data_IF_114316592456
#
_entry.id   IF_114316592456
#
_cell.length_a   1.000
_cell.length_b   1.000
_cell.length_c   1.000
_cell.angle_alpha   90.00
_cell.angle_beta   90.00
_cell.angle_gamma   90.00
#
_symmetry.space_group_name_H-M   'P 1'
#
loop_
_entity.id
_entity.type
_entity.pdbx_description
1 polymer ?
#
# COMPACT_ATOMS: atom_id res chain seq x y z
N UNK A 1 22.12 1.07 -4.53
CA UNK A 1 21.02 1.04 -3.75
C UNK A 1 20.42 2.54 -3.26
N UNK A 2 19.77 3.35 -3.52
CA UNK A 2 18.82 4.11 -3.22
C UNK A 2 17.97 4.14 -2.01
N UNK A 3 18.46 5.50 -1.26
CA UNK A 3 17.46 5.50 -0.22
C UNK A 3 16.53 6.68 -0.29
N UNK A 4 15.24 6.20 0.72
CA UNK A 4 14.39 7.17 0.54
C UNK A 4 13.55 7.47 1.95
N UNK A 5 13.01 8.66 2.15
CA UNK A 5 12.05 8.86 2.96
C UNK A 5 10.69 8.91 2.59
N UNK A 6 9.30 8.30 3.93
CA UNK A 6 8.39 8.81 3.76
C UNK A 6 8.07 10.08 4.12
N UNK A 7 7.01 10.54 3.36
CA UNK A 7 6.55 11.91 2.95
C UNK A 7 5.87 12.52 4.37
N UNK A 8 5.09 11.43 5.09
CA UNK A 8 4.51 11.92 6.07
C UNK A 8 5.40 12.33 7.15
N UNK A 9 6.75 11.78 7.47
CA UNK A 9 7.30 12.24 8.83
C UNK A 9 7.56 14.01 8.79
N UNK A 10 7.17 14.67 7.59
CA UNK A 10 6.95 16.34 7.22
C UNK A 10 6.19 17.13 7.12
N UNK A 11 4.80 16.62 7.76
CA UNK A 11 3.88 17.09 7.84
C UNK A 11 3.91 18.32 8.28
N UNK A 12 4.89 19.33 9.73
CA UNK A 12 5.27 20.23 9.60
C UNK A 12 5.60 20.93 9.07
N UNK A 13 6.16 20.43 7.76
CA UNK A 13 6.85 21.22 6.35
C UNK A 13 5.75 21.97 5.30
N UNK A 14 6.12 23.04 4.30
CA UNK A 14 5.37 22.81 3.08
C UNK A 14 6.05 21.48 2.21
N UNK A 15 5.03 21.74 0.95
CA UNK A 15 5.97 20.47 -0.05
C UNK A 15 7.34 20.74 -0.54
N UNK A 16 7.88 22.47 -0.56
CA UNK A 16 8.98 22.46 -2.05
C UNK A 16 10.41 22.72 -0.15
N UNK A 17 10.06 23.26 1.00
CA UNK A 17 10.47 22.83 2.09
C UNK A 17 11.41 21.63 2.28
N UNK A 18 10.20 20.53 2.67
CA UNK A 18 10.40 18.99 2.62
C UNK A 18 11.53 18.55 1.74
N UNK A 19 10.83 19.12 0.66
CA UNK A 19 12.00 18.45 -0.79
C UNK A 19 13.25 19.15 0.02
N UNK A 20 13.65 20.12 0.03
CA UNK A 20 15.28 20.62 -0.19
C UNK A 20 15.42 20.26 0.98
N UNK A 21 15.14 19.71 1.98
CA UNK A 21 15.42 18.95 3.47
C UNK A 21 15.63 17.61 3.00
N UNK A 22 15.32 17.26 2.20
CA UNK A 22 15.31 15.40 1.95
C UNK A 22 16.51 15.34 0.19
N UNK A 23 16.92 15.74 0.08
CA UNK A 23 17.76 16.34 -1.08
C UNK A 23 19.21 17.01 -0.32
N UNK A 24 19.04 17.55 0.54
CA UNK A 24 20.26 18.55 1.34
C UNK A 24 20.89 16.87 2.36
N UNK A 25 19.64 16.40 2.86
CA UNK A 25 19.90 14.97 3.41
C UNK A 25 20.97 14.04 2.69
N UNK A 26 21.13 14.11 1.80
CA UNK A 26 21.70 13.15 1.04
C UNK A 26 20.80 12.08 0.45
N UNK A 27 19.38 11.82 0.22
CA UNK A 27 18.37 11.07 0.29
C UNK A 27 18.12 10.85 -1.20
N UNK A 28 17.88 10.12 -1.89
CA UNK A 28 17.78 9.47 -3.77
C UNK A 28 16.10 9.81 -3.75
N UNK A 29 15.56 9.29 -2.50
CA UNK A 29 14.10 9.04 -3.03
C UNK A 29 12.88 9.39 -2.27
N UNK A 30 11.53 9.87 -2.85
CA UNK A 30 10.71 10.29 -1.58
C UNK A 30 9.54 9.50 -1.97
N UNK A 31 8.93 8.24 -0.66
CA UNK A 31 7.54 7.96 -0.69
C UNK A 31 6.38 8.88 -0.29
N UNK A 32 5.25 9.47 -1.19
CA UNK A 32 4.23 10.45 -1.16
C UNK A 32 3.22 9.75 -0.81
N UNK A 33 2.50 10.24 0.66
CA UNK A 33 1.49 10.02 0.50
C UNK A 33 -0.07 10.34 0.15
N UNK A 34 -0.80 9.49 -0.48
CA UNK A 34 -1.81 10.14 -1.78
C UNK A 34 -3.58 10.20 -1.16
N UNK A 35 -3.77 9.62 0.27
CA UNK A 35 -4.62 9.20 1.12
C UNK A 35 -4.49 8.00 1.83
N UNK A 36 -5.77 7.57 2.45
CA UNK A 36 -5.90 6.78 3.87
C UNK A 36 -5.12 7.81 4.98
N UNK A 37 -4.82 6.50 5.97
CA UNK A 37 -3.68 6.26 7.18
C UNK A 37 -2.49 7.69 6.81
N UNK A 38 -1.82 7.61 5.44
CA UNK A 38 -0.50 8.81 4.92
C UNK A 38 -1.70 10.54 5.15
N UNK A 39 -2.56 9.77 4.68
CA UNK A 39 -2.78 11.41 4.26
C UNK A 39 -2.63 11.79 2.92
N UNK A 40 -3.10 13.06 2.29
CA UNK A 40 -2.79 13.78 0.84
C UNK A 40 -2.27 15.03 1.54
N UNK A 41 -1.62 15.18 1.74
CA UNK A 41 -1.01 16.71 2.49
C UNK A 41 -0.29 17.18 1.11
N UNK A 42 0.83 16.40 0.66
CA UNK A 42 1.88 16.91 -0.31
C UNK A 42 1.00 16.32 -1.95
N UNK A 43 0.06 15.60 -2.24
CA UNK A 43 -0.34 15.07 -3.26
C UNK A 43 -2.02 14.90 -3.54
N UNK A 44 -2.43 16.08 -3.92
CA UNK A 44 -4.02 16.24 -4.59
C UNK A 44 -4.22 15.21 -5.15
N UNK A 45 -4.94 14.39 -4.72
CA UNK A 45 -5.35 13.22 -6.44
C UNK A 45 -6.33 13.96 -7.38
N UNK A 46 -7.33 14.37 -6.82
CA UNK A 46 -8.80 14.95 -8.33
C UNK A 46 -7.63 16.25 -9.20
N UNK A 47 -6.66 17.43 -8.06
CA UNK A 47 -6.31 18.12 -8.62
C UNK A 47 -5.08 17.59 -9.47
N UNK A 48 -4.62 16.82 -9.49
CA UNK A 48 -3.19 16.23 -10.44
C UNK A 48 -4.05 15.54 -11.12
N UNK A 49 -4.85 14.47 -10.55
CA UNK A 49 -5.43 13.92 -12.10
C UNK A 49 -6.35 14.53 -13.06
N UNK A 50 -6.62 15.74 -12.77
CA UNK A 50 -7.49 16.37 -13.53
C UNK A 50 -6.48 17.50 -14.73
N UNK A 51 -5.51 18.00 -13.93
CA UNK A 51 -4.70 18.96 -14.15
C UNK A 51 -3.60 18.86 -14.74
N UNK A 52 -2.66 18.38 -16.19
CA UNK A 52 -1.51 17.90 -16.15
C UNK A 52 -0.72 19.08 -16.13
N UNK A 53 -0.79 20.42 -16.46
CA UNK A 53 -0.03 21.29 -15.89
C UNK A 53 0.32 21.46 -14.41
N UNK A 54 -0.47 20.85 -13.04
CA UNK A 54 0.02 20.48 -12.23
C UNK A 54 0.59 19.08 -11.87
N UNK A 55 0.27 18.11 -12.54
CA UNK A 55 1.61 16.94 -12.64
C UNK A 55 2.39 17.53 -13.17
N UNK A 56 2.79 17.89 -13.86
CA UNK A 56 4.35 18.59 -14.65
C UNK A 56 4.75 19.41 -13.75
N UNK A 57 4.19 20.63 -12.83
CA UNK A 57 4.97 20.98 -11.71
C UNK A 57 5.15 20.50 -10.66
N UNK A 58 4.26 19.31 -10.39
CA UNK A 58 4.57 18.51 -8.82
C UNK A 58 5.89 17.10 -9.27
N UNK A 59 5.38 16.81 -10.48
CA UNK A 59 6.91 16.36 -10.69
C UNK A 59 8.73 16.85 -10.86
N UNK A 60 8.39 18.43 -11.62
CA UNK A 60 9.61 19.54 -11.89
C UNK A 60 10.13 19.18 -10.46
N UNK A 61 9.05 19.69 -9.32
CA UNK A 61 9.58 20.08 -8.29
C UNK A 61 10.41 19.40 -7.70
N UNK A 62 10.14 18.22 -7.65
CA UNK A 62 10.98 16.41 -7.00
C UNK A 62 12.33 16.16 -8.24
N UNK A 63 12.23 16.38 -9.37
CA UNK A 63 13.34 15.85 -10.24
C UNK A 63 14.54 17.44 -10.29
N UNK A 64 13.86 18.64 -10.39
CA UNK A 64 14.67 20.13 -10.09
C UNK A 64 15.81 19.49 -9.07
N UNK A 65 15.23 18.83 -7.89
CA UNK A 65 16.08 18.46 -6.74
C UNK A 65 17.22 17.12 -7.28
N UNK A 66 17.06 16.24 -7.98
CA UNK A 66 17.86 15.08 -8.46
C UNK A 66 16.44 14.02 -7.39
N UNK A 67 15.30 14.09 -7.16
CA UNK A 67 15.11 13.05 -6.47
C UNK A 67 14.04 12.70 -7.53
N UNK A 68 13.42 11.63 -6.86
CA UNK A 68 12.24 10.14 -7.32
C UNK A 68 11.43 9.73 -6.16
N UNK A 69 10.63 9.62 -7.04
CA UNK A 69 9.27 9.43 -5.98
C UNK A 69 9.40 7.43 -6.35
N UNK A 70 9.65 6.71 -5.23
CA UNK A 70 10.03 5.72 -4.83
C UNK A 70 8.79 5.17 -5.02
N UNK A 71 7.32 5.70 -4.79
CA UNK A 71 5.86 5.04 -4.69
C UNK A 71 4.95 5.77 -4.28
N UNK A 72 3.88 5.75 -4.35
CA UNK A 72 2.54 6.25 -3.53
C UNK A 72 2.55 5.10 -2.72
N UNK A 73 2.07 5.89 -1.58
CA UNK A 73 0.99 5.60 -0.47
C UNK A 73 -0.23 5.75 -0.20
N UNK A 74 -1.20 4.49 -0.42
CA UNK A 74 -2.58 4.61 -0.24
C UNK A 74 -3.04 3.75 0.93
N UNK A 75 -2.29 3.63 2.33
CA UNK A 75 -2.87 2.60 3.16
C UNK A 75 -4.24 2.53 3.91
N UNK A 76 -4.83 2.20 3.21
CA UNK A 76 -6.39 2.26 3.88
C UNK A 76 -7.31 0.20 3.95
N UNK A 77 -8.07 0.62 4.21
CA UNK A 77 -9.01 -0.67 4.83
C UNK A 77 -10.32 -1.02 3.63
N UNK A 78 -9.88 -1.03 2.22
CA UNK A 78 -10.61 -1.37 0.69
C UNK A 78 -11.88 -2.30 1.15
N UNK A 79 -11.79 -3.66 2.33
CA UNK A 79 -12.64 -4.72 2.26
C UNK A 79 -13.17 -4.42 4.17
N UNK A 80 -13.31 -2.75 4.36
CA UNK A 80 -13.99 -2.71 5.35
C UNK A 80 -15.16 -3.35 5.87
N UNK A 81 -15.44 -3.48 6.89
CA UNK A 81 -17.36 -4.02 7.61
C UNK A 81 -17.96 -2.79 7.28
N UNK A 82 -17.47 -1.74 7.61
CA UNK A 82 -17.89 -0.18 7.17
C UNK A 82 -18.21 -0.12 5.92
N UNK A 83 -19.26 0.05 4.92
CA UNK A 83 -19.39 0.21 3.55
C UNK A 83 -19.10 1.48 2.60
N UNK A 84 -19.03 2.28 4.10
CA UNK A 84 -18.86 4.07 3.43
C UNK A 84 -17.06 4.30 3.58
N UNK A 85 -16.35 3.19 4.79
CA UNK A 85 -14.96 3.73 4.81
C UNK A 85 -14.52 3.02 3.49
N UNK A 86 -14.81 1.25 3.24
CA UNK A 86 -14.73 0.34 2.29
C UNK A 86 -14.66 1.35 0.59
N UNK A 87 -15.69 2.05 0.40
CA UNK A 87 -15.98 2.73 -0.90
C UNK A 87 -14.72 3.75 -0.75
N UNK A 88 -14.62 4.46 0.10
CA UNK A 88 -13.85 5.43 -0.09
C UNK A 88 -12.38 4.90 -0.68
N UNK A 89 -12.02 3.68 0.89
CA UNK A 89 -11.10 3.07 -0.07
C UNK A 89 -10.44 2.89 -0.94
N UNK A 90 -11.56 2.19 -1.64
CA UNK A 90 -10.83 1.67 -2.82
C UNK A 90 -11.28 2.81 -3.98
N UNK A 91 -11.51 3.72 -3.52
CA UNK A 91 -11.72 4.61 -5.00
C UNK A 91 -10.64 5.75 -4.72
N UNK A 92 -10.02 5.90 -3.58
CA UNK A 92 -8.69 6.70 -3.44
C UNK A 92 -7.76 5.60 -3.98
N UNK A 93 -7.73 4.40 -3.46
CA UNK A 93 -6.44 3.63 -4.09
C UNK A 93 -6.63 3.30 -5.73
N UNK A 94 -7.76 3.26 -6.54
CA UNK A 94 -8.09 3.26 -7.63
C UNK A 94 -7.65 4.71 -8.25
N UNK A 95 -7.51 5.78 -8.13
CA UNK A 95 -7.11 6.92 -8.35
C UNK A 95 -5.37 7.39 -7.98
N UNK A 96 -5.07 6.81 -6.90
CA UNK A 96 -3.77 6.51 -6.67
C UNK A 96 -2.99 5.85 -7.67
N UNK A 97 -3.45 4.85 -8.00
CA UNK A 97 -2.93 3.64 -9.13
C UNK A 97 -3.18 4.56 -10.63
N UNK A 98 -3.83 5.29 -10.71
CA UNK A 98 -4.26 6.02 -12.23
C UNK A 98 -3.34 7.06 -12.32
N UNK A 99 -3.20 7.50 -11.12
CA UNK A 99 -2.47 9.08 -10.85
C UNK A 99 -0.53 8.32 -11.05
N UNK A 100 -0.44 7.06 -10.60
CA UNK A 100 1.05 6.53 -10.90
C UNK A 100 1.36 5.78 -12.16
N UNK A 101 0.35 5.35 -13.09
CA UNK A 101 0.60 5.69 -14.74
C UNK A 101 0.63 6.59 -14.99
N UNK A 102 0.21 8.26 -14.79
CA UNK A 102 0.34 9.16 -15.02
C UNK A 102 1.28 9.93 -15.11
N UNK A 103 2.31 9.65 -14.13
CA UNK A 103 3.54 10.32 -13.41
C UNK A 103 4.59 9.16 -13.60
N UNK A 104 4.39 8.17 -14.03
CA UNK A 104 5.54 6.42 -14.45
C UNK A 104 5.78 6.16 -13.28
N UNK A 105 4.93 6.61 -12.20
CA UNK A 105 5.32 5.83 -10.63
C UNK A 105 5.04 4.16 -10.78
N UNK A 106 6.06 3.63 -10.43
CA UNK A 106 5.81 1.99 -10.38
C UNK A 106 5.09 1.08 -9.26
N UNK A 107 4.64 1.81 -8.65
CA UNK A 107 4.38 1.02 -7.18
C UNK A 107 3.64 2.19 -6.80
N UNK A 108 2.52 1.55 -5.98
CA UNK A 108 1.63 2.38 -5.30
C UNK A 108 1.31 0.83 -3.51
N UNK A 109 2.38 1.84 -2.52
CA UNK A 109 1.57 1.12 -1.31
C UNK A 109 0.91 0.87 -0.70
N UNK A 110 0.12 -0.40 -0.03
CA UNK A 110 -1.03 -0.54 0.64
C UNK A 110 -1.39 -1.59 2.13
N UNK A 111 -1.98 -0.82 2.54
CA UNK A 111 -2.57 -2.45 3.11
C UNK A 111 -3.43 -3.66 2.70
N UNK A 112 -3.60 -4.71 2.74
CA UNK A 112 -4.28 -5.87 1.98
C UNK A 112 -5.87 -5.24 2.38
N UNK A 113 -6.21 -5.14 3.89
CA UNK A 113 -7.49 -4.75 4.33
C UNK A 113 -8.07 -5.79 5.43
N UNK A 114 -8.75 -5.95 5.88
CA UNK A 114 -9.39 -6.50 6.94
C UNK A 114 -10.45 -6.63 7.33
N UNK A 115 -11.47 -7.30 7.20
CA UNK A 115 -13.13 -7.41 7.36
C UNK A 115 -13.65 -8.00 8.54
N UNK A 116 -15.30 -7.88 8.40
CA UNK A 116 -15.57 -8.25 9.73
C UNK A 116 -15.45 -9.87 9.77
N UNK A 117 -16.19 -10.88 10.54
CA UNK A 117 -16.62 -12.04 11.45
C UNK A 117 -17.62 -12.61 10.20
N UNK A 118 -18.47 -11.57 9.48
CA UNK A 118 -19.57 -11.78 8.66
C UNK A 118 -19.86 -10.87 7.89
N UNK A 119 -21.22 -10.70 7.11
CA UNK A 119 -21.62 -9.85 6.54
C UNK A 119 -22.60 -8.77 7.49
N UNK A 120 -22.70 -9.42 8.29
CA UNK A 120 -23.85 -8.75 9.14
C UNK A 120 -22.53 -7.68 10.70
N UNK A 121 -21.41 -7.64 10.74
CA UNK A 121 -20.14 -7.32 10.96
C UNK A 121 -20.07 -5.78 10.97
N UNK A 122 -20.10 -4.60 12.09
CA UNK A 122 -19.85 -3.73 12.09
C UNK A 122 -18.79 -2.98 12.05
N UNK A 123 -17.90 -4.08 12.68
CA UNK A 123 -15.89 -4.04 13.00
C UNK A 123 -15.30 -5.11 12.48
N UNK A 124 -14.27 -4.61 12.11
CA UNK A 124 -12.56 -5.48 11.63
C UNK A 124 -12.83 -6.78 12.81
N UNK A 125 -12.58 -7.96 12.24
CA UNK A 125 -12.16 -8.87 13.16
C UNK A 125 -11.05 -9.79 12.44
N UNK A 126 -9.79 -9.55 13.42
CA UNK A 126 -8.66 -10.21 13.05
C UNK A 126 -8.46 -11.68 13.64
N UNK A 127 -8.36 -12.68 13.27
CA UNK A 127 -8.43 -14.31 13.85
C UNK A 127 -6.87 -14.83 13.67
N UNK A 128 -6.35 -15.06 14.79
CA UNK A 128 -4.98 -15.21 14.39
C UNK A 128 -4.58 -16.63 14.40
N UNK A 129 -5.67 -17.65 15.24
CA UNK A 129 -5.22 -18.67 15.88
C UNK A 129 -6.61 -19.51 15.07
N UNK A 130 -6.40 -20.97 14.44
CA UNK A 130 -7.22 -21.80 13.94
C UNK A 130 -8.63 -22.05 15.13
N UNK A 131 -8.35 -22.39 16.50
CA UNK A 131 -8.69 -22.38 17.49
C UNK A 131 -9.48 -21.23 18.50
N UNK A 132 -10.73 -21.34 18.70
CA UNK A 132 -11.58 -22.29 18.12
C UNK A 132 -12.41 -22.06 16.74
N UNK A 133 -12.79 -23.39 16.17
CA UNK A 133 -13.76 -23.38 15.38
C UNK A 133 -13.93 -22.24 14.19
N UNK A 134 -14.57 -21.72 15.43
CA UNK A 134 -15.37 -20.24 14.76
C UNK A 134 -14.22 -19.17 14.16
N UNK A 135 -13.00 -19.09 14.50
CA UNK A 135 -11.75 -18.50 14.25
C UNK A 135 -11.28 -18.62 12.55
N UNK A 136 -11.56 -20.33 12.45
CA UNK A 136 -11.19 -20.51 10.94
C UNK A 136 -12.41 -20.48 10.52
N UNK A 137 -13.52 -20.29 10.75
CA UNK A 137 -14.89 -20.15 9.75
C UNK A 137 -14.38 -18.58 9.57
N UNK A 138 -14.46 -17.99 10.42
CA UNK A 138 -14.17 -16.18 10.17
C UNK A 138 -13.33 -15.94 9.40
N UNK A 139 -11.96 -16.86 9.27
CA UNK A 139 -10.87 -16.35 8.17
C UNK A 139 -11.30 -17.00 6.93
N UNK A 140 -11.90 -17.92 6.58
CA UNK A 140 -12.45 -18.44 5.31
C UNK A 140 -13.63 -17.83 4.95
N UNK A 141 -14.55 -17.08 5.77
CA UNK A 141 -15.16 -16.09 4.79
C UNK A 141 -14.59 -15.26 4.35
N UNK A 142 -13.58 -14.34 5.34
CA UNK A 142 -12.54 -13.60 5.32
C UNK A 142 -12.08 -13.28 3.56
N UNK A 143 -11.38 -14.31 3.90
CA UNK A 143 -10.24 -14.57 2.52
C UNK A 143 -11.29 -15.04 1.18
N UNK A 144 -11.87 -15.78 1.40
CA UNK A 144 -13.08 -15.91 0.28
C UNK A 144 -14.00 -15.60 -0.33
N UNK A 145 -14.98 -15.21 0.60
CA UNK A 145 -15.85 -13.93 0.21
C UNK A 145 -15.24 -12.35 -0.01
N UNK A 146 -14.45 -12.21 0.76
CA UNK A 146 -14.14 -10.86 0.76
C UNK A 146 -12.99 -10.18 0.12
N UNK A 147 -11.47 -10.91 0.97
CA UNK A 147 -10.14 -10.99 0.23
C UNK A 147 -9.92 -10.73 -1.61
N UNK A 148 -10.17 -12.35 -1.35
CA UNK A 148 -9.48 -12.59 -2.68
C UNK A 148 -10.09 -12.18 -3.75
N UNK A 149 -11.93 -11.92 -4.03
CA UNK A 149 -12.84 -11.45 -4.99
C UNK A 149 -12.26 -10.09 -5.32
N UNK A 150 -11.94 -9.17 -3.58
CA UNK A 150 -11.66 -7.64 -4.17
C UNK A 150 -10.18 -7.76 -4.78
N UNK A 151 -9.62 -8.43 -4.20
CA UNK A 151 -7.88 -8.01 -4.80
C UNK A 151 -7.80 -8.67 -6.16
N UNK A 152 -8.09 -9.36 -6.87
CA UNK A 152 -8.62 -10.19 -7.60
C UNK A 152 -8.99 -9.30 -9.37
N UNK A 153 -10.37 -8.29 -8.69
CA UNK A 153 -10.75 -7.46 -9.67
C UNK A 153 -9.69 -5.69 -9.14
N UNK A 154 -9.06 -5.69 -8.43
CA UNK A 154 -8.18 -5.04 -8.15
C UNK A 154 -6.85 -5.03 -8.80
N UNK A 155 -6.41 -6.09 -8.51
CA UNK A 155 -5.05 -6.88 -9.48
C UNK A 155 -4.90 -6.54 -11.28
N UNK A 156 -5.65 -6.66 -11.49
CA UNK A 156 -6.63 -6.88 -13.17
C UNK A 156 -6.73 -5.19 -13.35
N UNK A 157 -7.42 -4.76 -12.61
CA UNK A 157 -6.90 -2.92 -12.88
C UNK A 157 -5.55 -2.34 -12.86
N UNK A 158 -4.91 -2.66 -12.13
CA UNK A 158 -3.02 -2.56 -11.78
C UNK A 158 -2.52 -3.20 -12.96
N UNK A 159 -2.78 -4.14 -13.30
CA UNK A 159 -2.09 -4.82 -14.29
C UNK A 159 -2.40 -3.55 -15.99
N UNK A 160 -3.82 -3.48 -15.89
CA UNK A 160 -3.95 -2.84 -17.44
C UNK A 160 -3.30 -1.06 -17.03
N UNK A 161 -3.34 -0.56 -16.09
CA UNK A 161 -2.43 0.59 -15.34
C UNK A 161 -0.87 0.50 -16.03
N UNK A 162 -0.45 -0.92 -15.97
CA UNK A 162 1.10 -1.35 -15.81
C UNK A 162 1.85 -0.42 -14.49
N UNK A 163 1.08 -0.38 -13.35
CA UNK A 163 1.54 -0.16 -11.79
C UNK A 163 1.41 -1.15 -10.61
N UNK A 164 2.20 -1.78 -10.42
CA UNK A 164 2.16 -2.64 -8.96
C UNK A 164 1.56 -2.04 -7.68
N UNK A 165 0.91 -3.25 -7.02
CA UNK A 165 0.51 -3.13 -6.07
C UNK A 165 1.79 -3.30 -5.03
N UNK A 166 2.25 -2.80 -3.84
CA UNK A 166 3.04 -3.28 -2.95
C UNK A 166 2.11 -3.83 -1.42
N UNK A 167 1.80 -4.40 -1.06
CA UNK A 167 0.93 -4.73 0.03
C UNK A 167 1.93 -4.85 1.08
N UNK A 168 1.72 -4.01 2.23
CA UNK A 168 2.16 -4.12 3.68
C UNK A 168 2.30 -4.85 4.23
N UNK A 169 3.34 -5.90 5.18
CA UNK A 169 2.49 -7.17 5.67
C UNK A 169 2.92 -6.34 7.16
N UNK A 170 1.40 -5.85 7.59
CA UNK A 170 1.09 -5.24 8.69
C UNK A 170 0.45 -6.61 9.68
N UNK A 171 0.44 -6.49 11.19
CA UNK A 171 -0.22 -6.83 11.71
C UNK A 171 -2.12 -6.25 11.64
N UNK A 172 -2.65 -6.79 12.35
CA UNK A 172 -4.19 -6.59 12.13
C UNK A 172 -4.74 -6.08 10.87
N UNK A 173 -4.37 -6.84 9.94
CA UNK A 173 -4.60 -7.13 8.02
C UNK A 173 -4.24 -8.39 8.15
N UNK A 174 -5.10 -9.04 6.97
CA UNK A 174 -5.43 -10.19 6.88
C UNK A 174 -4.29 -10.63 6.06
N UNK A 175 -3.40 -9.73 5.30
CA UNK A 175 -1.68 -10.54 4.43
C UNK A 175 -1.10 -9.51 5.73
N UNK A 176 0.11 -10.16 6.66
CA UNK A 176 0.86 -10.01 7.48
C UNK A 176 1.51 -10.79 8.12
N UNK A 177 1.86 -11.79 6.96
CA UNK A 177 2.93 -12.93 7.07
C UNK A 177 3.72 -12.93 5.53
N UNK A 178 4.99 -13.62 5.16
CA UNK A 178 4.80 -13.95 3.97
C UNK A 178 4.52 -15.13 3.25
N UNK A 179 3.50 -15.70 3.84
CA UNK A 179 3.32 -16.86 3.66
C UNK A 179 1.70 -16.20 3.04
N UNK A 180 0.85 -15.54 4.05
CA UNK A 180 -0.36 -14.23 3.45
C UNK A 180 -0.10 -14.44 2.32
N UNK A 181 1.22 -13.62 2.26
CA UNK A 181 0.87 -13.06 0.73
C UNK A 181 1.60 -13.65 -0.29
N UNK A 182 2.11 -14.60 0.24
CA UNK A 182 2.33 -15.52 -1.54
C UNK A 182 1.04 -16.14 -1.83
N UNK A 183 0.26 -16.47 -0.84
CA UNK A 183 -1.69 -16.84 -0.95
C UNK A 183 -2.23 -16.06 -1.74
N UNK A 184 -1.94 -14.80 -1.38
CA UNK A 184 -2.90 -13.56 -1.89
C UNK A 184 -2.24 -13.60 -3.39
N UNK A 185 -1.11 -13.57 -3.90
CA UNK A 185 -0.82 -13.46 -4.73
C UNK A 185 -1.02 -15.08 -5.54
N UNK A 186 -0.27 -15.60 -5.12
CA UNK A 186 -1.43 -16.79 -5.98
C UNK A 186 -2.68 -17.45 -6.64
N UNK A 187 -3.77 -16.44 -5.92
CA UNK A 187 -5.00 -16.48 -6.15
C UNK A 187 -5.29 -14.95 -7.17
N UNK A 188 -3.74 -14.39 -7.22
CA UNK A 188 -4.05 -12.86 -8.28
C UNK A 188 -3.57 -13.18 -9.18
N UNK A 189 -2.17 -11.88 -8.83
CA UNK A 189 -2.03 -11.70 -10.45
C UNK A 189 0.15 -11.34 -10.08
N UNK A 190 0.95 -11.36 -10.76
CA UNK A 190 2.43 -10.70 -10.58
C UNK A 190 2.33 -9.24 -10.25
N UNK A 191 1.38 -8.30 -10.45
CA UNK A 191 1.13 -7.01 -10.10
C UNK A 191 1.08 -7.11 -8.99
N UNK A 192 1.00 -7.67 -8.24
CA UNK A 192 0.65 -7.65 -6.32
C UNK A 192 2.04 -8.19 -5.83
N UNK A 193 2.65 -7.67 -5.04
CA UNK A 193 3.87 -8.23 -3.75
C UNK A 193 3.64 -7.41 -2.86
N UNK A 194 5.12 -7.63 -2.16
CA UNK A 194 5.03 -7.05 -0.61
C UNK A 194 5.33 -6.04 -0.93
N UNK A 195 5.59 -5.05 0.19
CA UNK A 195 6.26 -3.93 0.75
C UNK A 195 6.81 -4.43 1.74
N UNK A 196 7.87 -4.29 2.46
CA UNK A 196 8.50 -4.88 3.00
C UNK A 196 9.07 -4.45 4.40
N UNK A 197 7.72 -3.86 5.26
CA UNK A 197 8.72 -3.14 6.75
C UNK A 197 9.06 -4.52 7.70
N UNK A 198 10.58 -4.62 8.07
CA UNK A 198 10.99 -5.32 9.00
C UNK A 198 10.34 -5.15 10.69
N UNK A 199 10.22 -3.84 10.74
CA UNK A 199 9.43 -3.60 11.99
C UNK A 199 7.83 -4.40 12.26
N UNK A 200 7.59 -4.47 11.04
CA UNK A 200 6.20 -5.53 11.05
C UNK A 200 5.82 -7.27 11.44
N UNK A 201 7.20 -7.64 10.93
CA UNK A 201 7.68 -9.04 10.93
C UNK A 201 8.57 -9.14 12.30
N UNK A 202 9.22 -8.39 12.96
CA UNK A 202 9.69 -8.32 14.21
C UNK A 202 9.16 -8.91 15.63
N UNK A 203 8.11 -7.95 15.44
CA UNK A 203 6.92 -7.64 17.20
C UNK A 203 6.17 -9.09 16.43
N UNK A 204 6.33 -9.60 15.46
CA UNK A 204 5.30 -11.14 14.94
C UNK A 204 6.23 -12.33 15.15
N UNK A 205 7.43 -12.13 15.52
CA UNK A 205 9.03 -12.85 15.94
C UNK A 205 9.39 -13.40 14.69
N UNK A 206 8.96 -12.85 13.60
CA UNK A 206 9.23 -13.44 11.85
C UNK A 206 10.73 -12.90 11.35
N UNK A 207 11.92 -13.55 11.27
CA UNK A 207 12.72 -12.73 10.57
C UNK A 207 13.12 -12.23 9.31
N UNK A 208 13.40 -11.17 9.57
CA UNK A 208 13.03 -10.38 7.67
C UNK A 208 14.18 -11.26 7.00
N UNK A 209 14.78 -11.99 7.05
CA UNK A 209 16.21 -12.08 5.85
C UNK A 209 15.52 -13.77 5.65
N UNK A 210 14.77 -14.26 6.57
CA UNK A 210 13.97 -15.38 5.86
C UNK A 210 12.41 -15.21 5.44
N UNK A 211 11.95 -14.06 5.28
CA UNK A 211 11.11 -13.63 5.18
C UNK A 211 11.72 -13.07 3.50
N UNK A 212 12.85 -12.15 3.52
CA UNK A 212 13.01 -11.59 2.04
C UNK A 212 12.92 -13.42 1.41
N UNK A 213 13.73 -14.21 1.47
CA UNK A 213 13.95 -15.59 1.11
C UNK A 213 13.08 -16.05 0.73
N UNK A 214 11.99 -16.02 1.51
CA UNK A 214 10.53 -16.96 1.20
C UNK A 214 9.41 -15.87 0.22
N UNK A 215 9.52 -14.68 0.36
CA UNK A 215 9.63 -13.55 -0.69
C UNK A 215 9.66 -13.86 -2.06
N UNK A 216 10.93 -13.84 -2.48
CA UNK A 216 11.96 -14.32 -3.50
C UNK A 216 11.08 -12.70 -4.71
N UNK A 217 10.99 -13.11 -5.86
CA UNK A 217 10.28 -12.40 -6.76
C UNK A 217 8.87 -11.85 -6.46
N UNK A 218 8.07 -12.14 -5.15
CA UNK A 218 7.18 -11.47 -4.64
C UNK A 218 7.21 -10.13 -3.80
N UNK A 219 8.42 -9.92 -3.92
CA UNK A 219 9.36 -8.36 -2.74
C UNK A 219 9.14 -7.37 -4.29
N UNK A 220 8.04 -6.42 -4.16
CA UNK A 220 8.14 -5.28 -5.01
C UNK A 220 8.85 -3.90 -4.85
N UNK A 221 8.61 -3.89 -3.12
CA UNK A 221 9.63 -2.56 -2.84
C UNK A 221 10.28 -2.97 -1.21
N UNK A 222 11.18 -2.61 -1.09
CA UNK A 222 11.49 -2.79 0.45
C UNK A 222 11.54 -1.64 1.37
N UNK A 223 11.24 -1.77 2.39
CA UNK A 223 10.93 -0.38 3.48
C UNK A 223 12.18 -0.65 4.76
N UNK A 224 13.01 0.44 4.95
CA UNK A 224 13.80 -0.29 5.98
C UNK A 224 13.84 1.11 6.99
#
# INVERSE_FOLDING_TARGET
MKLGVFSVLFYDKNFEDMLDYVAESGLDMIEVGTGGNPGDKFCKLDELLENEDKRQAFMKSITDRGLQISGFSCHNNPISPDPTEAKEADETLRKTIRLANLLDVPVVNTFSGIAGSDDTAKKPNWPVTPWPTAYSEIYDYQWNEKLIPYWQDLAEFAKEQDVKIAIELHAGFLVHTPYTMLKLREATNEYIGANLDPSHLWWQGIDPIAAIRILGQANAIHHF
#
